data_IF_932574600001
#
_entry.id   IF_932574600001
#
_cell.length_a   1.000
_cell.length_b   1.000
_cell.length_c   1.000
_cell.angle_alpha   90.00
_cell.angle_beta   90.00
_cell.angle_gamma   90.00
#
_symmetry.space_group_name_H-M   'P 1'
#
loop_
_entity.id
_entity.type
_entity.pdbx_description
1 polymer ?
#
# COMPACT_ATOMS: atom_id res chain seq x y z
N UNK A 1 -1.84 -26.77 21.72
CA UNK A 1 -3.76 -26.34 21.84
C UNK A 1 -3.94 -27.39 20.52
N UNK A 2 -5.14 -27.68 21.37
CA UNK A 2 -5.87 -28.62 20.89
C UNK A 2 -6.78 -27.74 19.42
N UNK A 3 -7.12 -28.44 18.56
CA UNK A 3 -8.25 -27.65 17.25
C UNK A 3 -9.41 -27.24 17.82
N UNK A 4 -10.01 -27.93 18.95
CA UNK A 4 -11.12 -26.97 19.51
C UNK A 4 -10.70 -25.30 20.03
N UNK A 5 -9.35 -25.46 20.88
CA UNK A 5 -9.58 -24.43 21.71
C UNK A 5 -8.82 -23.42 20.04
N UNK A 6 -8.32 -24.11 19.60
CA UNK A 6 -7.91 -22.99 18.48
C UNK A 6 -9.42 -22.24 17.67
N UNK A 7 -10.03 -23.00 17.09
CA UNK A 7 -10.60 -22.54 16.18
C UNK A 7 -11.57 -21.41 17.32
N UNK A 8 -11.93 -21.88 18.55
CA UNK A 8 -12.21 -21.04 19.30
C UNK A 8 -12.49 -19.46 19.83
N UNK A 9 -10.52 -19.22 19.77
CA UNK A 9 -9.53 -18.17 19.39
C UNK A 9 -9.74 -17.54 18.50
N UNK A 10 -9.60 -18.44 17.52
CA UNK A 10 -9.80 -17.58 16.39
C UNK A 10 -11.20 -16.96 16.05
N UNK A 11 -12.36 -17.90 16.49
CA UNK A 11 -13.41 -17.13 16.16
C UNK A 11 -13.66 -15.50 17.12
N UNK A 12 -13.20 -15.64 18.30
CA UNK A 12 -13.15 -14.66 19.30
C UNK A 12 -12.27 -13.47 18.55
N UNK A 13 -11.13 -13.85 17.97
CA UNK A 13 -10.86 -12.68 17.94
C UNK A 13 -11.29 -11.80 16.39
N UNK A 14 -11.09 -12.93 15.77
CA UNK A 14 -12.64 -12.28 14.36
C UNK A 14 -13.79 -11.59 15.14
N UNK A 15 -14.38 -11.82 15.63
CA UNK A 15 -15.76 -11.09 15.88
C UNK A 15 -15.27 -9.76 16.91
N UNK A 16 -13.96 -9.79 17.81
CA UNK A 16 -13.50 -9.00 18.34
C UNK A 16 -12.96 -7.96 17.78
N UNK A 17 -12.30 -8.31 16.28
CA UNK A 17 -11.41 -7.02 14.99
C UNK A 17 -12.83 -6.69 14.06
N UNK A 18 -13.97 -6.94 14.11
CA UNK A 18 -15.13 -6.92 13.25
C UNK A 18 -14.64 -7.64 12.00
N UNK A 19 -13.85 -8.90 11.80
CA UNK A 19 -13.89 -9.26 10.60
C UNK A 19 -15.09 -10.62 10.28
N UNK A 20 -15.13 -10.35 8.69
CA UNK A 20 -15.89 -11.10 8.56
C UNK A 20 -15.44 -12.69 8.12
N UNK A 21 -16.45 -13.41 7.79
CA UNK A 21 -15.67 -15.11 7.29
C UNK A 21 -14.93 -14.96 5.94
N UNK A 22 -15.94 -13.77 5.49
CA UNK A 22 -15.41 -13.91 3.83
C UNK A 22 -14.16 -13.32 4.01
N UNK A 23 -13.88 -12.22 4.10
CA UNK A 23 -12.52 -10.89 4.65
C UNK A 23 -11.38 -12.07 5.29
N UNK A 24 -10.84 -12.88 6.17
CA UNK A 24 -10.84 -13.70 6.90
C UNK A 24 -10.19 -14.81 5.88
N UNK A 25 -10.99 -15.78 5.12
CA UNK A 25 -10.93 -16.27 4.09
C UNK A 25 -10.08 -15.82 3.26
N UNK A 26 -10.62 -14.90 2.31
CA UNK A 26 -10.00 -13.88 1.44
C UNK A 26 -8.30 -14.01 1.33
N UNK A 27 -8.03 -13.75 2.77
CA UNK A 27 -6.83 -13.57 3.34
C UNK A 27 -5.88 -14.39 3.40
N UNK A 28 -6.64 -15.64 3.92
CA UNK A 28 -5.72 -17.03 4.07
C UNK A 28 -5.81 -17.44 2.46
N UNK A 29 -6.33 -17.05 1.00
CA UNK A 29 -6.62 -17.98 0.09
C UNK A 29 -7.38 -19.05 0.01
N UNK A 30 -8.72 -19.31 0.79
CA UNK A 30 -9.42 -19.92 0.88
C UNK A 30 -10.58 -19.79 1.02
N UNK A 31 -11.80 -20.52 0.17
CA UNK A 31 -13.09 -20.36 -0.10
C UNK A 31 -13.72 -19.87 1.97
N UNK A 32 -14.92 -18.95 1.39
CA UNK A 32 -15.58 -18.52 2.84
C UNK A 32 -16.57 -19.43 3.18
N UNK A 33 -16.92 -20.74 1.87
CA UNK A 33 -17.43 -21.99 3.01
C UNK A 33 -16.15 -23.11 3.12
N UNK A 34 -15.38 -23.14 2.90
CA UNK A 34 -14.15 -23.94 3.64
C UNK A 34 -14.26 -22.97 4.79
N UNK A 35 -14.36 -21.75 5.02
CA UNK A 35 -13.53 -21.63 6.24
C UNK A 35 -14.91 -21.48 7.58
N UNK A 36 -15.95 -21.43 6.64
CA UNK A 36 -17.26 -21.20 7.31
C UNK A 36 -17.22 -22.91 8.42
N UNK A 37 -16.78 -24.54 7.38
CA UNK A 37 -16.83 -25.65 7.85
C UNK A 37 -15.55 -25.81 9.02
N UNK A 38 -14.53 -24.85 9.27
CA UNK A 38 -13.63 -24.99 9.60
C UNK A 38 -14.07 -24.48 11.28
N UNK A 39 -14.84 -23.32 11.11
CA UNK A 39 -15.57 -22.94 12.97
C UNK A 39 -16.65 -23.57 13.16
N UNK A 40 -16.91 -24.54 12.14
CA UNK A 40 -18.32 -25.20 12.67
C UNK A 40 -17.40 -26.98 12.82
N UNK A 41 -15.79 -26.86 13.64
CA UNK A 41 -15.09 -27.83 13.58
C UNK A 41 -15.70 -29.01 12.57
N UNK A 42 -16.18 -29.20 11.42
CA UNK A 42 -16.13 -29.81 10.40
C UNK A 42 -15.20 -30.16 9.19
N UNK A 43 -13.89 -29.36 9.72
CA UNK A 43 -12.75 -30.10 8.75
C UNK A 43 -11.67 -29.72 10.03
N UNK A 44 -10.82 -30.67 9.95
CA UNK A 44 -9.73 -31.08 10.35
C UNK A 44 -8.89 -29.95 9.84
N UNK A 45 -8.02 -29.39 10.91
CA UNK A 45 -6.78 -28.01 10.45
C UNK A 45 -5.56 -29.07 10.31
N UNK A 46 -5.00 -28.35 9.16
CA UNK A 46 -3.18 -28.51 9.10
C UNK A 46 -2.44 -27.56 9.61
N UNK A 47 -1.08 -28.60 10.50
CA UNK A 47 -0.66 -27.02 10.99
C UNK A 47 -0.46 -25.31 10.09
N UNK A 48 -0.16 -26.12 8.55
CA UNK A 48 0.39 -24.92 7.77
C UNK A 48 -0.69 -23.79 7.57
N UNK A 49 -2.20 -24.45 7.97
CA UNK A 49 -3.52 -23.65 7.68
C UNK A 49 -3.58 -22.94 8.91
N UNK A 50 -3.06 -23.38 9.92
CA UNK A 50 -3.73 -22.84 11.48
C UNK A 50 -2.51 -21.48 11.46
N UNK A 51 -1.15 -21.47 10.89
CA UNK A 51 0.19 -20.80 11.04
C UNK A 51 -0.62 -19.13 10.10
N UNK A 52 -1.19 -19.69 9.05
CA UNK A 52 -1.33 -18.98 8.12
C UNK A 52 -3.03 -18.52 8.62
N UNK A 53 -3.79 -19.00 9.15
CA UNK A 53 -4.87 -18.43 9.86
C UNK A 53 -4.56 -17.17 11.18
N UNK A 54 -3.64 -17.77 12.28
CA UNK A 54 -3.25 -17.01 13.11
C UNK A 54 -2.78 -15.65 12.37
N UNK A 55 -1.27 -15.50 11.56
CA UNK A 55 -0.41 -14.54 10.96
C UNK A 55 -1.84 -13.81 10.05
N UNK A 56 -2.67 -14.12 9.34
CA UNK A 56 -3.76 -13.31 8.61
C UNK A 56 -4.89 -12.71 9.80
N UNK A 57 -5.25 -12.88 11.13
CA UNK A 57 -6.02 -13.08 11.67
C UNK A 57 -5.25 -11.20 12.71
N UNK A 58 -4.19 -11.35 12.98
CA UNK A 58 -3.35 -10.23 13.52
C UNK A 58 -3.05 -9.26 12.51
N UNK A 59 -3.16 -9.57 11.27
CA UNK A 59 -3.23 -8.25 10.06
C UNK A 59 -4.31 -7.59 10.32
N UNK A 60 -5.43 -8.28 10.66
CA UNK A 60 -6.53 -7.12 11.09
C UNK A 60 -6.64 -6.50 12.99
N UNK A 61 -5.99 -7.04 13.28
CA UNK A 61 -6.34 -5.99 14.16
C UNK A 61 -6.03 -4.55 14.91
N UNK A 62 -7.37 -3.96 15.39
CA UNK A 62 -7.33 -2.74 15.35
C UNK A 62 -6.64 -2.11 16.21
N UNK A 63 -5.30 -2.44 17.14
CA UNK A 63 -4.78 -2.27 17.97
C UNK A 63 -3.53 -2.11 17.60
N UNK A 64 -3.38 -3.19 16.03
CA UNK A 64 -1.85 -3.22 15.56
C UNK A 64 -1.17 -1.44 15.83
N UNK A 65 0.11 -1.45 16.19
CA UNK A 65 0.82 -0.40 15.96
C UNK A 65 1.16 -0.19 14.71
N UNK A 66 1.52 -0.51 14.16
CA UNK A 66 1.80 -0.65 12.35
C UNK A 66 1.34 -1.75 11.39
N UNK A 67 0.97 -0.93 10.44
CA UNK A 67 0.39 -1.85 9.43
C UNK A 67 0.38 -1.15 8.39
N UNK A 68 0.69 -2.21 7.15
CA UNK A 68 0.75 -2.12 5.77
C UNK A 68 -0.54 -2.03 4.80
N UNK A 69 -0.33 -1.27 3.78
CA UNK A 69 -1.48 -1.17 2.55
C UNK A 69 -0.90 -0.98 1.46
N UNK A 70 -1.18 -0.65 0.55
CA UNK A 70 -1.17 -0.64 -1.01
C UNK A 70 -1.95 1.21 -1.10
N UNK A 71 -0.77 1.98 -1.28
CA UNK A 71 -1.52 3.86 -1.36
C UNK A 71 -1.58 4.13 -2.90
N UNK A 72 -1.01 3.37 -3.80
CA UNK A 72 -1.33 3.53 -5.79
C UNK A 72 -0.72 1.97 -5.74
N UNK A 73 -1.36 2.17 -7.17
CA UNK A 73 -1.49 0.88 -7.87
C UNK A 73 -1.75 1.72 -9.58
N UNK A 74 -1.13 1.42 -10.29
CA UNK A 74 -0.87 2.32 -12.10
C UNK A 74 -0.31 0.83 -13.07
N UNK A 75 -0.85 0.71 -13.82
CA UNK A 75 -1.40 -0.63 -14.46
C UNK A 75 -1.33 0.10 -16.32
N UNK A 76 -0.65 0.00 -16.91
CA UNK A 76 -0.66 0.29 -18.34
C UNK A 76 -1.25 -1.17 -19.43
N UNK A 77 -2.37 -1.07 -19.86
CA UNK A 77 -2.63 -2.24 -20.73
C UNK A 77 -2.06 -1.97 -22.22
N UNK A 78 -1.52 -2.92 -23.53
CA UNK A 78 -1.36 -2.43 -24.78
C UNK A 78 -2.67 -2.14 -25.08
N UNK A 79 -1.87 -1.26 -26.47
CA UNK A 79 -3.45 -1.16 -27.05
C UNK A 79 -3.99 -2.23 -27.84
N UNK A 80 -4.21 -3.14 -27.83
CA UNK A 80 -5.03 -4.16 -28.69
C UNK A 80 -5.79 -4.50 -27.46
N UNK A 81 -6.10 -4.06 -26.23
CA UNK A 81 -6.45 -4.63 -25.41
C UNK A 81 -7.86 -3.55 -25.16
N UNK A 82 -9.40 -3.57 -25.88
CA UNK A 82 -10.52 -2.68 -25.14
C UNK A 82 -10.10 -2.43 -23.87
N UNK A 83 -10.72 -1.51 -23.36
CA UNK A 83 -10.92 -0.63 -21.94
C UNK A 83 -12.36 -1.65 -21.41
N UNK A 84 -13.35 -1.62 -22.02
CA UNK A 84 -14.18 -2.37 -21.42
C UNK A 84 -13.75 -3.99 -21.64
N UNK A 85 -12.71 -4.38 -21.83
CA UNK A 85 -12.26 -5.66 -22.10
C UNK A 85 -11.57 -5.72 -20.63
N UNK A 86 -10.40 -4.69 -20.29
CA UNK A 86 -9.91 -4.57 -19.09
C UNK A 86 -10.99 -4.46 -17.50
N UNK A 87 -12.09 -3.16 -17.89
CA UNK A 87 -13.43 -3.67 -17.53
C UNK A 87 -14.10 -4.59 -16.77
N UNK A 88 -14.18 -5.48 -17.60
CA UNK A 88 -15.13 -6.52 -17.53
C UNK A 88 -13.81 -7.49 -17.00
N UNK A 89 -12.88 -8.35 -17.28
CA UNK A 89 -12.40 -9.54 -17.78
C UNK A 89 -11.07 -9.06 -16.28
N UNK A 90 -11.10 -7.76 -16.52
CA UNK A 90 -10.04 -7.98 -14.87
C UNK A 90 -10.35 -7.14 -13.43
N UNK A 91 -11.09 -5.62 -14.16
CA UNK A 91 -11.66 -5.45 -12.39
C UNK A 91 -12.33 -6.20 -11.97
N UNK A 92 -13.49 -7.01 -13.22
CA UNK A 92 -14.82 -7.51 -13.02
C UNK A 92 -16.03 -6.61 -12.51
N UNK A 93 -16.04 -5.50 -13.32
CA UNK A 93 -16.68 -4.56 -13.23
C UNK A 93 -17.65 -4.29 -14.31
N UNK A 94 -18.80 -3.81 -14.30
CA UNK A 94 -19.92 -3.69 -15.13
C UNK A 94 -19.50 -1.94 -15.84
N UNK A 95 -19.35 -1.55 -16.72
CA UNK A 95 -18.82 -0.66 -17.42
C UNK A 95 -19.93 0.23 -17.84
N UNK A 96 -21.36 -0.04 -17.42
CA UNK A 96 -22.73 0.75 -17.60
C UNK A 96 -22.81 1.21 -15.98
N UNK A 97 -22.00 1.14 -15.14
CA UNK A 97 -22.11 1.68 -13.65
C UNK A 97 -20.60 3.08 -14.37
N UNK A 98 -20.03 2.91 -15.28
CA UNK A 98 -18.80 3.77 -15.04
C UNK A 98 -19.23 5.06 -16.34
N UNK A 99 -18.71 6.18 -15.42
CA UNK A 99 -19.25 7.35 -16.24
C UNK A 99 -17.90 7.29 -17.56
N UNK A 100 -18.67 7.42 -18.39
CA UNK A 100 -17.25 8.14 -20.07
C UNK A 100 -17.23 9.45 -19.90
N UNK A 101 -15.85 9.76 -19.69
CA UNK A 101 -15.78 11.22 -20.29
C UNK A 101 -14.30 11.50 -21.35
N UNK A 102 -14.93 12.42 -22.60
CA UNK A 102 -14.19 12.47 -23.47
C UNK A 102 -12.54 13.34 -23.65
N UNK A 103 -12.06 13.42 -22.46
CA UNK A 103 -11.24 13.81 -21.97
C UNK A 103 -10.34 13.23 -21.01
N UNK A 104 -8.74 12.98 -20.97
CA UNK A 104 -7.40 12.42 -20.05
C UNK A 104 -7.10 12.92 -20.09
N UNK A 105 -6.17 12.15 -18.86
CA UNK A 105 -4.77 13.22 -18.55
C UNK A 105 -3.58 12.12 -18.86
N UNK A 106 -1.99 12.84 -18.96
CA UNK A 106 -0.93 11.92 -19.72
C UNK A 106 -1.23 12.00 -21.26
N UNK A 107 -1.87 12.78 -21.65
CA UNK A 107 -1.86 12.41 -23.09
C UNK A 107 -2.81 11.51 -23.27
N UNK A 108 -3.78 10.66 -22.67
CA UNK A 108 -4.97 10.16 -22.90
C UNK A 108 -5.92 10.64 -23.45
N UNK A 109 -6.63 10.51 -24.40
CA UNK A 109 -7.96 11.13 -25.07
C UNK A 109 -9.21 10.70 -24.71
N UNK A 110 -9.65 10.08 -23.80
CA UNK A 110 -10.76 9.57 -23.07
C UNK A 110 -10.27 9.08 -21.73
N UNK A 111 -11.62 8.62 -20.54
CA UNK A 111 -11.58 7.60 -19.66
C UNK A 111 -12.81 7.05 -18.96
N UNK A 112 -12.41 5.98 -18.98
CA UNK A 112 -14.27 5.78 -17.84
C UNK A 112 -13.51 5.65 -16.26
N UNK A 113 -14.50 6.63 -15.41
CA UNK A 113 -14.43 6.86 -13.89
C UNK A 113 -15.80 5.92 -12.86
N UNK A 114 -15.27 5.29 -12.31
CA UNK A 114 -16.50 4.98 -11.08
C UNK A 114 -15.71 5.13 -9.56
N UNK A 115 -15.81 6.74 -9.15
CA UNK A 115 -15.28 7.05 -8.22
C UNK A 115 -13.91 7.00 -7.94
N UNK A 116 -13.18 7.18 -7.17
CA UNK A 116 -11.63 7.01 -7.27
C UNK A 116 -11.17 6.08 -8.26
N UNK A 117 -11.75 4.82 -8.81
CA UNK A 117 -11.12 4.31 -10.01
C UNK A 117 -11.22 4.95 -11.38
N UNK A 118 -10.02 4.93 -12.07
CA UNK A 118 -9.86 5.61 -13.19
C UNK A 118 -9.48 5.01 -14.49
N UNK A 119 -9.76 4.75 -15.83
CA UNK A 119 -9.67 3.89 -16.41
C UNK A 119 -9.35 5.32 -17.67
N UNK A 120 -7.60 4.79 -18.64
CA UNK A 120 -7.52 6.09 -19.26
C UNK A 120 -7.68 5.28 -20.78
N UNK A 121 -8.02 5.85 -21.98
CA UNK A 121 -8.43 4.98 -22.80
C UNK A 121 -6.96 6.11 -24.11
N UNK A 122 -6.43 5.48 -25.01
CA UNK A 122 -5.54 5.86 -25.87
C UNK A 122 -5.59 4.46 -27.15
N UNK A 123 -5.71 5.29 -28.39
CA UNK A 123 -5.67 4.56 -29.57
C UNK A 123 -4.01 4.66 -29.78
N UNK A 124 -3.33 5.43 -29.50
CA UNK A 124 -2.03 5.05 -29.80
C UNK A 124 -1.66 4.10 -29.00
N UNK A 125 -0.29 3.42 -29.88
CA UNK A 125 0.03 2.51 -29.58
C UNK A 125 1.20 2.31 -28.26
N UNK A 126 1.67 2.98 -28.02
CA UNK A 126 2.50 3.72 -26.93
C UNK A 126 1.37 3.48 -25.40
N UNK A 127 0.70 3.97 -25.37
CA UNK A 127 -0.78 4.34 -24.44
C UNK A 127 -1.23 3.41 -24.29
N UNK A 128 -2.13 2.99 -24.81
CA UNK A 128 -3.53 1.39 -24.80
C UNK A 128 -4.22 2.56 -23.37
N UNK A 129 -4.53 1.24 -22.44
CA UNK A 129 -5.48 1.81 -21.64
C UNK A 129 -5.09 1.55 -20.21
N UNK A 130 -4.51 2.85 -19.36
CA UNK A 130 -4.17 2.70 -18.26
C UNK A 130 -5.26 2.95 -17.02
N UNK A 131 -4.79 1.97 -16.21
CA UNK A 131 -5.91 1.69 -14.86
C UNK A 131 -4.83 2.76 -13.87
N UNK A 132 -5.84 3.30 -13.30
CA UNK A 132 -4.71 4.43 -12.08
C UNK A 132 -5.85 4.13 -10.83
N UNK A 133 -5.51 3.95 -10.19
CA UNK A 133 -5.62 3.90 -8.32
C UNK A 133 -4.75 4.56 -7.26
N UNK A 134 -5.40 5.23 -6.86
CA UNK A 134 -4.79 6.47 -5.87
C UNK A 134 -5.26 5.71 -4.54
N UNK A 135 -4.52 6.42 -3.57
CA UNK A 135 -5.06 5.92 -2.25
C UNK A 135 -6.23 5.64 -1.70
N UNK A 136 -7.41 6.45 -2.26
CA UNK A 136 -8.49 6.23 -2.00
C UNK A 136 -9.41 5.28 -3.20
N UNK A 137 -8.72 5.52 -4.21
CA UNK A 137 -9.21 4.14 -5.31
C UNK A 137 -8.47 2.58 -4.86
N UNK A 138 -7.77 2.54 -4.36
CA UNK A 138 -6.95 1.33 -3.86
C UNK A 138 -8.27 1.17 -2.64
N UNK A 139 -8.52 1.76 -1.60
CA UNK A 139 -9.46 1.58 -0.84
C UNK A 139 -10.78 1.13 -0.99
N UNK A 140 -11.21 1.74 -2.46
CA UNK A 140 -12.52 1.38 -3.27
C UNK A 140 -12.02 0.31 -3.58
N UNK A 141 -10.95 -0.46 -4.33
CA UNK A 141 -11.08 -1.58 -4.99
C UNK A 141 -10.99 -2.57 -4.20
N UNK A 142 -10.46 -2.17 -2.65
CA UNK A 142 -10.61 -3.50 -1.97
C UNK A 142 -11.73 -3.98 -1.41
N UNK A 143 -12.61 -2.85 -1.69
CA UNK A 143 -14.22 -3.17 -1.10
C UNK A 143 -14.82 -4.12 -2.32
N UNK A 144 -14.60 -3.93 -3.73
CA UNK A 144 -15.11 -4.57 -4.82
C UNK A 144 -14.29 -5.92 -4.63
N UNK A 145 -13.16 -5.97 -4.41
CA UNK A 145 -12.25 -7.57 -4.66
C UNK A 145 -12.54 -8.12 -3.11
N UNK A 146 -13.06 -7.70 -1.95
CA UNK A 146 -13.85 -8.78 -1.02
C UNK A 146 -15.19 -9.32 -1.34
N UNK A 147 -15.48 -8.42 -2.22
CA UNK A 147 -17.26 -8.19 -2.87
C UNK A 147 -16.79 -9.66 -3.87
N UNK A 148 -15.94 -9.82 -4.61
CA UNK A 148 -15.48 -11.27 -5.62
C UNK A 148 -14.81 -11.71 -4.88
N UNK A 149 -14.74 -12.32 -3.49
CA UNK A 149 -13.49 -12.83 -3.03
C UNK A 149 -12.04 -13.28 -3.25
N UNK A 150 -11.82 -12.03 -4.45
CA UNK A 150 -10.55 -11.48 -4.56
C UNK A 150 -9.71 -10.84 -3.37
N UNK A 151 -8.23 -11.51 -3.44
CA UNK A 151 -7.58 -10.47 -2.54
C UNK A 151 -6.29 -9.70 -3.69
N UNK A 152 -5.72 -8.27 -3.46
CA UNK A 152 -4.43 -7.63 -3.97
C UNK A 152 -3.65 -8.80 -5.20
N UNK A 153 -2.91 -10.05 -4.61
CA UNK A 153 -2.86 -11.00 -4.81
C UNK A 153 -3.16 -11.30 -6.53
N UNK A 154 -4.54 -11.47 -6.94
CA UNK A 154 -5.07 -12.26 -7.24
C UNK A 154 -5.07 -11.33 -8.67
N UNK A 155 -6.12 -9.94 -7.96
CA UNK A 155 -5.81 -8.93 -9.13
C UNK A 155 -4.68 -8.37 -9.85
N UNK A 156 -3.45 -8.33 -8.89
CA UNK A 156 -2.17 -8.35 -9.47
C UNK A 156 -1.79 -9.15 -10.57
N UNK A 157 -1.75 -10.64 -10.12
CA UNK A 157 -2.21 -12.07 -11.07
C UNK A 157 -2.92 -11.61 -12.83
N UNK A 158 -4.05 -11.31 -12.32
CA UNK A 158 -4.99 -11.07 -13.54
C UNK A 158 -4.49 -9.97 -14.44
N UNK A 159 -3.66 -8.46 -13.83
CA UNK A 159 -3.26 -7.63 -14.54
C UNK A 159 -1.94 -8.04 -15.55
N UNK A 160 -1.25 -8.59 -14.51
CA UNK A 160 -0.09 -9.44 -15.34
C UNK A 160 -0.23 -10.35 -16.38
N UNK A 161 -1.60 -11.11 -15.86
CA UNK A 161 -1.66 -12.06 -17.37
C UNK A 161 -2.11 -11.39 -18.40
N UNK A 162 -3.19 -10.51 -18.18
CA UNK A 162 -3.55 -9.50 -19.44
C UNK A 162 -2.79 -8.89 -19.85
N UNK A 163 -1.39 -8.82 -19.67
CA UNK A 163 -0.20 -7.85 -20.43
C UNK A 163 -0.14 -6.79 -19.92
N UNK A 164 -0.37 -6.52 -18.29
CA UNK A 164 -0.34 -4.99 -17.79
C UNK A 164 0.96 -4.87 -17.62
N UNK A 165 1.92 -3.70 -17.81
CA UNK A 165 3.19 -3.15 -17.56
C UNK A 165 3.08 -2.60 -16.34
N UNK A 166 3.41 -3.00 -15.43
CA UNK A 166 3.35 -2.16 -14.51
C UNK A 166 4.26 -0.74 -14.01
N UNK A 167 3.51 0.37 -13.75
CA UNK A 167 3.79 1.43 -14.22
C UNK A 167 4.38 2.27 -12.55
N UNK A 168 3.13 1.91 -11.42
CA UNK A 168 3.56 2.17 -10.21
C UNK A 168 3.31 1.83 -9.16
N UNK A 169 3.71 1.14 -8.46
CA UNK A 169 3.28 0.47 -6.77
C UNK A 169 3.69 1.46 -5.83
N UNK A 170 3.01 2.20 -4.59
CA UNK A 170 3.11 2.49 -3.68
C UNK A 170 3.11 1.97 -2.20
N UNK A 171 3.60 1.10 -1.61
CA UNK A 171 3.41 0.42 -0.09
C UNK A 171 3.60 1.61 0.80
N UNK A 172 2.56 2.10 1.93
CA UNK A 172 2.49 2.59 3.21
C UNK A 172 2.41 1.89 4.25
N UNK A 173 3.23 2.26 4.91
CA UNK A 173 3.03 2.00 6.60
C UNK A 173 2.78 2.89 7.29
N UNK A 174 1.09 2.75 8.15
CA UNK A 174 0.74 3.35 8.79
C UNK A 174 1.45 3.00 10.04
N UNK A 175 1.78 4.40 10.91
CA UNK A 175 2.01 4.59 12.16
C UNK A 175 1.59 5.17 13.25
N UNK A 176 0.45 4.37 14.18
CA UNK A 176 -0.80 4.40 15.22
C UNK A 176 -0.11 5.38 16.53
N UNK A 177 0.73 5.11 17.27
CA UNK A 177 1.62 5.25 17.99
C UNK A 177 2.42 6.23 18.05
N UNK A 178 3.54 6.25 17.18
CA UNK A 178 4.73 7.39 16.97
C UNK A 178 5.97 6.75 17.10
N UNK A 179 5.80 5.56 16.83
CA UNK A 179 7.03 4.86 16.66
C UNK A 179 8.07 5.27 15.67
N UNK A 180 7.58 5.26 14.79
CA UNK A 180 8.72 6.42 14.13
C UNK A 180 8.42 8.31 13.90
N UNK A 181 9.76 8.52 14.80
CA UNK A 181 10.00 9.68 15.09
C UNK A 181 10.65 10.41 14.21
N UNK A 182 9.90 11.40 13.33
CA UNK A 182 9.94 11.60 12.05
C UNK A 182 11.40 13.09 11.82
N UNK A 183 10.75 14.29 12.91
CA UNK A 183 11.56 14.84 13.29
C UNK A 183 13.15 14.38 13.70
N UNK A 184 13.46 13.58 14.66
CA UNK A 184 14.70 12.96 14.82
C UNK A 184 15.24 12.25 13.62
N UNK A 185 14.27 11.14 12.91
CA UNK A 185 15.17 10.67 11.48
C UNK A 185 16.04 11.43 10.74
N UNK A 186 14.71 12.96 10.71
CA UNK A 186 15.26 14.54 9.72
C UNK A 186 16.52 14.98 10.32
N UNK A 187 16.35 15.05 11.49
CA UNK A 187 18.18 15.44 12.16
C UNK A 187 19.48 14.41 12.14
N UNK A 188 18.86 13.03 11.98
CA UNK A 188 20.13 11.89 11.92
C UNK A 188 20.24 11.65 10.19
N UNK A 189 19.41 12.31 9.58
CA UNK A 189 19.60 12.17 8.00
C UNK A 189 20.36 13.61 7.80
N UNK A 190 20.24 14.80 8.66
CA UNK A 190 21.01 16.43 8.63
C UNK A 190 22.65 15.86 9.12
N UNK A 191 22.51 15.46 9.87
CA UNK A 191 24.12 14.76 11.04
C UNK A 191 24.85 13.75 9.84
N UNK A 192 24.01 13.19 9.00
CA UNK A 192 25.19 12.01 8.14
C UNK A 192 25.02 10.61 8.71
N UNK A 193 23.82 10.52 9.85
CA UNK A 193 23.97 9.08 10.39
C UNK A 193 22.76 8.36 9.25
N UNK A 194 22.60 8.41 8.47
CA UNK A 194 21.77 7.82 7.23
C UNK A 194 22.20 7.01 6.48
N UNK A 195 22.63 6.20 6.65
CA UNK A 195 23.29 5.00 5.28
C UNK A 195 22.30 4.76 4.11
N UNK A 196 22.66 5.19 2.73
CA UNK A 196 21.64 4.92 2.10
C UNK A 196 21.98 4.53 0.50
N UNK A 197 21.23 3.88 -0.14
CA UNK A 197 21.85 4.05 -1.69
C UNK A 197 21.59 5.31 -2.46
N UNK A 198 20.62 6.24 -1.76
CA UNK A 198 20.12 7.29 -2.52
C UNK A 198 20.79 8.22 -1.99
N UNK A 199 21.36 8.97 -3.11
CA UNK A 199 22.40 10.48 -3.33
C UNK A 199 21.49 11.57 -2.43
N UNK A 200 22.20 12.42 -1.62
CA UNK A 200 21.91 13.45 -1.10
C UNK A 200 21.25 13.75 -1.41
N UNK A 201 19.84 14.62 -1.28
CA UNK A 201 19.19 15.71 -1.50
C UNK A 201 19.35 16.59 -1.08
N UNK A 202 19.75 17.46 -2.08
CA UNK A 202 19.22 19.02 -1.11
C UNK A 202 17.91 19.32 -0.40
N UNK A 203 18.12 20.09 0.90
CA UNK A 203 17.32 20.46 1.25
C UNK A 203 15.93 20.58 0.66
N UNK A 204 14.43 20.50 0.47
CA UNK A 204 13.50 21.09 0.20
C UNK A 204 13.19 21.22 1.95
N UNK A 205 13.46 22.10 2.54
CA UNK A 205 12.75 22.89 3.89
C UNK A 205 11.57 23.78 3.05
N UNK A 206 10.22 23.07 3.62
CA UNK A 206 8.89 23.74 3.43
C UNK A 206 8.75 24.71 2.82
N UNK A 207 7.91 24.72 1.20
CA UNK A 207 7.63 26.35 1.02
C UNK A 207 7.10 27.03 1.52
N UNK A 208 7.51 28.24 2.98
CA UNK A 208 6.98 29.10 2.82
C UNK A 208 5.66 30.06 2.72
N UNK A 209 4.68 29.83 2.99
CA UNK A 209 3.73 31.20 2.05
C UNK A 209 4.21 32.72 2.56
N UNK A 210 4.15 32.77 1.40
CA UNK A 210 4.26 34.63 2.15
C UNK A 210 3.22 35.00 2.72
N UNK A 211 3.26 35.33 4.18
CA UNK A 211 1.89 36.32 4.73
C UNK A 211 2.14 36.13 6.37
N UNK A 212 1.57 37.32 6.66
CA UNK A 212 1.78 37.46 8.52
C UNK A 212 0.60 36.82 8.69
N UNK A 213 0.20 35.62 8.41
CA UNK A 213 0.00 34.68 9.52
C UNK A 213 1.04 33.37 9.79
N UNK A 214 0.94 33.07 11.54
CA UNK A 214 1.80 32.59 12.21
C UNK A 214 1.70 31.17 11.48
N UNK A 215 2.82 30.77 10.97
CA UNK A 215 3.18 29.56 10.63
C UNK A 215 2.28 28.64 11.02
N UNK A 216 1.30 27.33 10.62
CA UNK A 216 0.71 26.40 10.70
C UNK A 216 1.90 25.83 10.76
N UNK A 217 1.95 24.54 12.16
CA UNK A 217 2.86 23.40 11.98
C UNK A 217 2.04 22.77 11.06
N UNK A 218 2.81 22.23 9.95
CA UNK A 218 2.25 21.66 8.46
C UNK A 218 3.18 19.96 8.67
N UNK A 219 3.75 19.83 9.95
CA UNK A 219 4.18 18.52 10.24
C UNK A 219 5.79 18.22 9.61
N UNK A 220 6.33 17.45 10.23
CA UNK A 220 7.69 17.40 9.43
C UNK A 220 7.60 16.07 8.39
N UNK A 221 8.27 15.89 7.30
CA UNK A 221 8.49 15.18 6.47
C UNK A 221 10.23 14.84 5.56
N UNK A 222 10.45 13.66 5.96
CA UNK A 222 11.97 12.95 5.32
C UNK A 222 11.37 12.35 4.06
N UNK A 223 12.46 13.33 3.00
CA UNK A 223 12.50 12.38 1.89
C UNK A 223 14.02 11.69 1.24
N UNK A 224 13.56 10.92 0.86
CA UNK A 224 14.73 9.82 0.44
C UNK A 224 14.52 9.36 -1.02
N UNK A 225 16.00 9.85 -2.04
CA UNK A 225 15.44 10.02 -2.87
C UNK A 225 14.69 11.06 -4.11
N UNK A 226 14.58 11.15 -5.10
CA UNK A 226 13.74 12.03 -6.06
C UNK A 226 12.03 11.13 -6.30
N UNK A 227 11.60 12.12 -6.36
CA UNK A 227 10.38 11.67 -7.42
C UNK A 227 9.91 11.58 -8.37
N UNK A 228 11.43 11.89 -9.22
CA UNK A 228 11.63 11.28 -10.46
C UNK A 228 12.09 9.98 -11.13
N UNK A 229 13.15 9.96 -9.78
CA UNK A 229 13.38 8.27 -10.05
C UNK A 229 12.41 6.83 -9.87
N UNK A 230 13.06 5.77 -10.15
CA UNK A 230 12.24 4.45 -9.55
C UNK A 230 11.69 3.64 -8.35
N UNK A 231 12.42 4.79 -7.64
CA UNK A 231 12.20 4.54 -5.79
C UNK A 231 12.80 5.41 -5.37
N UNK A 232 11.71 6.01 -4.36
CA UNK A 232 11.20 7.37 -4.25
C UNK A 232 10.79 7.00 -2.28
N UNK A 233 11.49 7.51 -1.31
CA UNK A 233 10.30 6.67 0.19
C UNK A 233 10.01 8.18 0.76
N UNK A 234 9.15 8.42 1.71
CA UNK A 234 9.09 9.37 2.23
C UNK A 234 8.47 8.70 3.53
N UNK A 235 8.63 9.64 4.45
CA UNK A 235 8.24 9.59 6.12
C UNK A 235 7.90 10.47 6.38
N UNK A 236 6.29 10.68 6.81
CA UNK A 236 5.67 11.98 7.50
C UNK A 236 5.02 11.74 8.46
N UNK A 237 4.60 13.07 9.07
CA UNK A 237 3.67 13.39 9.79
C UNK A 237 2.45 13.21 9.28
N UNK A 238 1.46 12.04 9.41
CA UNK A 238 0.04 11.79 8.79
C UNK A 238 -0.96 12.38 9.20
N UNK A 239 -1.19 12.66 10.54
CA UNK A 239 -1.68 13.64 11.48
C UNK A 239 -1.99 15.04 10.84
N UNK A 240 -0.77 15.99 11.00
CA UNK A 240 -0.79 17.06 10.61
C UNK A 240 -1.27 17.35 8.87
N UNK A 241 -0.35 16.24 8.39
CA UNK A 241 -0.85 16.18 6.83
C UNK A 241 -2.42 16.41 6.67
N UNK A 242 -3.38 15.96 7.54
CA UNK A 242 -4.67 15.74 7.56
C UNK A 242 -5.22 16.69 7.85
N UNK A 243 -4.65 17.70 9.02
CA UNK A 243 -4.94 18.78 9.56
C UNK A 243 -5.08 19.72 8.24
N UNK A 244 -3.89 19.86 8.00
CA UNK A 244 -3.99 20.88 6.43
C UNK A 244 -4.69 20.45 5.59
N UNK A 245 -4.57 19.29 5.31
CA UNK A 245 -5.65 19.05 3.59
C UNK A 245 -7.07 19.38 4.09
N UNK A 246 -7.51 18.38 5.12
CA UNK A 246 -9.27 17.94 5.69
C UNK A 246 -9.27 18.87 6.64
N UNK A 247 -8.65 19.54 7.66
CA UNK A 247 -9.27 20.03 8.78
C UNK A 247 -9.63 19.05 9.87
N UNK A 248 -8.68 17.69 9.81
CA UNK A 248 -9.02 17.01 11.39
C UNK A 248 -8.39 17.37 11.87
N UNK A 249 -8.79 17.61 13.19
CA UNK A 249 -8.15 17.66 14.58
C UNK A 249 -6.78 16.45 14.47
N UNK A 250 -5.49 17.12 15.16
CA UNK A 250 -4.82 16.34 14.83
C UNK A 250 -4.10 15.24 16.22
N UNK A 251 -5.47 15.14 17.10
CA UNK A 251 -5.58 13.66 17.70
C UNK A 251 -6.12 12.97 17.40
N UNK A 252 -7.31 13.45 16.93
CA UNK A 252 -8.81 12.47 16.16
C UNK A 252 -8.33 11.52 15.13
N UNK A 253 -6.99 11.98 14.64
CA UNK A 253 -6.28 11.49 13.26
C UNK A 253 -6.04 10.28 14.17
N UNK A 254 -6.26 8.80 13.33
CA UNK A 254 -6.01 7.13 13.85
C UNK A 254 -4.48 7.17 13.76
N UNK A 255 -4.04 7.65 11.99
CA UNK A 255 -2.57 7.77 11.55
C UNK A 255 -1.81 8.91 12.34
N UNK A 256 -0.65 8.70 13.20
CA UNK A 256 0.05 9.82 13.30
C UNK A 256 1.07 10.16 12.70
N UNK A 257 2.06 8.85 11.89
CA UNK A 257 2.96 9.00 10.83
C UNK A 257 2.85 7.77 9.91
N UNK A 258 3.43 8.10 8.69
CA UNK A 258 3.58 7.22 7.65
C UNK A 258 4.65 7.27 7.17
N UNK A 259 4.84 6.16 6.71
CA UNK A 259 6.05 5.72 5.94
C UNK A 259 5.69 5.26 4.00
N UNK A 260 6.05 5.76 3.18
CA UNK A 260 5.75 5.45 1.92
C UNK A 260 6.89 4.82 1.20
N UNK A 261 6.93 3.80 0.22
CA UNK A 261 7.99 3.25 -0.69
C UNK A 261 6.95 3.48 -1.73
N UNK A 262 7.59 4.04 -2.89
CA UNK A 262 7.43 4.62 -4.02
C UNK A 262 8.10 3.93 -4.79
N UNK A 263 7.37 3.26 -5.90
CA UNK A 263 8.18 2.32 -6.96
C UNK A 263 7.39 2.75 -8.19
N UNK A 264 8.72 2.60 -9.38
CA UNK A 264 7.70 2.70 -10.92
C UNK A 264 8.39 1.95 -11.49
N UNK A 265 7.96 1.39 -13.28
CA UNK A 265 8.46 0.97 -14.20
C UNK A 265 8.73 -0.25 -13.17
N UNK A 266 10.47 -0.54 -13.56
CA UNK A 266 11.01 -2.01 -13.35
C UNK A 266 11.01 -2.45 -12.02
N UNK A 267 11.06 -1.24 -10.93
CA UNK A 267 11.03 -1.33 -9.71
C UNK A 267 9.72 -2.21 -8.97
N UNK A 268 8.65 -1.26 -9.17
CA UNK A 268 6.96 -1.28 -9.32
C UNK A 268 6.81 -3.25 -9.84
N UNK A 269 7.48 -3.40 -11.49
CA UNK A 269 7.19 -4.75 -11.74
C UNK A 269 7.82 -5.98 -10.74
N UNK A 270 9.13 -6.03 -10.78
CA UNK A 270 9.94 -6.69 -9.45
C UNK A 270 9.52 -6.87 -7.77
N UNK A 271 8.71 -5.45 -7.55
CA UNK A 271 8.37 -5.38 -6.00
C UNK A 271 6.58 -6.30 -6.48
N UNK A 272 5.78 -6.29 -7.44
CA UNK A 272 4.87 -7.04 -7.55
C UNK A 272 4.82 -8.69 -8.01
N UNK A 273 6.30 -8.65 -8.42
CA UNK A 273 6.57 -10.29 -8.73
C UNK A 273 6.90 -10.73 -7.17
N UNK A 274 7.38 -10.38 -6.23
CA UNK A 274 8.19 -10.47 -5.20
C UNK A 274 6.58 -10.89 -4.29
N UNK A 275 5.59 -9.82 -4.25
CA UNK A 275 4.52 -10.00 -3.55
C UNK A 275 3.62 -10.61 -4.16
N UNK A 276 3.63 -11.58 -5.21
CA UNK A 276 3.10 -12.44 -5.86
C UNK A 276 3.69 -13.95 -5.43
N UNK A 277 5.08 -13.97 -5.34
CA UNK A 277 5.81 -15.42 -4.89
C UNK A 277 5.68 -15.61 -3.01
N UNK A 278 5.23 -14.72 -2.84
CA UNK A 278 5.48 -14.79 -1.46
C UNK A 278 3.89 -14.56 -0.57
N UNK A 279 3.38 -13.89 -1.39
CA UNK A 279 2.23 -13.50 -0.92
C UNK A 279 2.21 -12.96 0.63
N UNK A 280 3.58 -12.05 1.05
CA UNK A 280 3.46 -11.53 2.43
C UNK A 280 4.29 -9.75 2.19
N UNK A 281 3.22 -8.49 2.16
CA UNK A 281 3.12 -7.23 1.90
C UNK A 281 4.52 -6.66 2.83
N UNK A 282 4.64 -7.62 4.06
CA UNK A 282 5.55 -6.99 5.23
C UNK A 282 6.91 -7.10 4.63
N UNK A 283 7.62 -8.46 4.36
CA UNK A 283 8.41 -9.16 3.93
C UNK A 283 8.97 -8.08 2.53
N UNK A 284 7.94 -7.82 1.69
CA UNK A 284 8.25 -7.01 0.27
C UNK A 284 8.91 -5.60 1.34
N UNK A 285 8.00 -5.22 1.54
CA UNK A 285 8.36 -3.75 2.39
C UNK A 285 9.98 -4.00 2.95
N UNK A 286 9.85 -4.32 3.74
CA UNK A 286 10.58 -4.32 5.00
C UNK A 286 12.23 -4.81 3.99
N UNK A 287 12.39 -5.76 2.93
CA UNK A 287 12.88 -6.18 2.06
C UNK A 287 13.77 -4.86 1.55
N UNK A 288 12.79 -4.15 1.22
CA UNK A 288 12.83 -2.65 0.07
C UNK A 288 13.98 -1.58 0.98
N UNK A 289 13.04 -1.40 2.16
CA UNK A 289 13.34 -0.44 3.13
C UNK A 289 14.94 -0.44 3.48
N UNK A 290 15.28 -2.26 4.38
CA UNK A 290 16.15 -2.42 5.00
C UNK A 290 17.72 -2.41 4.00
N UNK A 291 17.56 -2.93 2.57
CA UNK A 291 18.33 -2.72 1.88
C UNK A 291 18.81 -1.70 0.95
N UNK A 292 18.04 -0.80 0.91
CA UNK A 292 18.31 1.00 0.59
C UNK A 292 18.55 2.23 1.86
N UNK A 293 18.13 1.42 3.33
CA UNK A 293 17.83 3.00 4.49
C UNK A 293 18.20 2.03 5.68
N UNK A 294 19.57 2.65 6.77
CA UNK A 294 20.07 1.92 7.49
C UNK A 294 20.20 4.11 8.32
N UNK A 295 19.33 3.94 9.39
CA UNK A 295 19.49 5.36 10.17
C UNK A 295 20.46 4.10 11.36
N UNK A 296 21.82 4.98 11.79
CA UNK A 296 22.57 4.46 12.99
C UNK A 296 22.85 4.87 13.96
N UNK A 297 23.57 4.86 15.09
CA UNK A 297 24.05 6.03 15.83
C UNK A 297 25.66 6.41 15.97
N UNK A 298 25.90 7.44 15.52
CA UNK A 298 27.03 7.71 15.67
C UNK A 298 27.88 7.21 16.72
N UNK A 299 29.59 6.76 16.43
CA UNK A 299 30.01 6.26 17.50
C UNK A 299 31.59 6.75 17.02
N UNK A 300 32.44 7.25 18.08
CA UNK A 300 32.89 8.61 17.72
C UNK A 300 34.64 8.03 17.25
N UNK A 301 34.26 6.62 17.78
CA UNK A 301 35.80 5.70 18.19
C UNK A 301 35.52 4.56 16.28
N UNK A 302 34.30 4.32 15.82
CA UNK A 302 33.94 3.60 14.54
C UNK A 302 33.81 4.74 13.51
N UNK A 303 34.65 3.69 12.22
CA UNK A 303 33.82 4.06 10.32
C UNK A 303 32.41 4.17 10.52
N UNK A 304 31.97 4.99 9.92
CA UNK A 304 30.42 5.05 9.52
C UNK A 304 30.22 3.53 9.36
N UNK A 305 30.58 2.49 8.71
CA UNK A 305 30.47 1.04 8.34
C UNK A 305 29.50 0.25 9.09
N UNK A 306 30.68 0.66 10.48
CA UNK A 306 30.12 0.02 11.84
C UNK A 306 29.74 0.74 12.94
N UNK A 307 29.15 1.59 12.69
CA UNK A 307 28.00 2.38 13.22
C UNK A 307 26.53 1.47 13.38
N UNK A 308 25.94 1.06 14.77
CA UNK A 308 24.86 0.43 15.04
C UNK A 308 24.04 1.36 14.49
#
# INVERSE_FOLDING_TARGET
>A
MNDKDFIEELKRKRDEYGVTQTRLAVACGISREHYNRIEKEKLPLTEELKETLEKQIECFNPQEPLFLLIDYFRVRFPTTTDALKIIRDVLQLKADYMLYEDYGKYGYESKYVLGDINIMCSMQEHLGVLLELKGRGCRQMESYLLAQERSWYDFMLDCMTAGGVMKRLDLAINDRVGILDIPKLKEKYKAGECISYFRMQKDYSGTEKCGNDTPKNTGETLYLGSTSSELYMCAYQKNYEQYVKNGTEIEDTEIKNRFEIRMKNERAYYAVVDLLTYRDAERTAFSIINHYVRFVDREDDKPKSQYL
#
